data_IF_135498239696
#
_entry.id   IF_135498239696
#
_cell.length_a   1.000
_cell.length_b   1.000
_cell.length_c   1.000
_cell.angle_alpha   90.00
_cell.angle_beta   90.00
_cell.angle_gamma   90.00
#
_symmetry.space_group_name_H-M   'P 1'
#
loop_
_entity.id
_entity.type
_entity.pdbx_description
1 polymer ?
#
# COMPACT_ATOMS: atom_id res chain seq x y z
N UNK A 1 6.53 -6.47 -8.73
CA UNK A 1 8.01 -7.19 -8.39
C UNK A 1 8.12 -6.52 -6.72
N UNK A 2 8.28 -5.05 -6.53
CA UNK A 2 8.45 -4.56 -4.93
C UNK A 2 8.04 -4.99 -4.59
N UNK A 3 6.38 -5.35 -4.19
CA UNK A 3 5.62 -5.27 -3.18
C UNK A 3 5.51 -6.96 -2.77
N UNK A 4 6.10 -8.00 -3.45
CA UNK A 4 6.33 -9.14 -3.21
C UNK A 4 7.93 -8.89 -2.32
N UNK A 5 9.16 -8.47 -2.82
CA UNK A 5 10.02 -8.17 -1.71
C UNK A 5 9.87 -7.32 -0.60
N UNK A 6 9.23 -6.51 -0.95
CA UNK A 6 8.60 -6.14 0.78
C UNK A 6 8.53 -6.81 1.60
N UNK A 7 7.20 -7.38 0.67
CA UNK A 7 6.59 -8.62 1.62
C UNK A 7 7.37 -9.42 1.97
N UNK A 8 8.17 -10.04 1.62
CA UNK A 8 9.11 -10.75 1.92
C UNK A 8 10.16 -10.60 3.04
N UNK A 9 10.66 -9.32 3.15
CA UNK A 9 11.28 -8.34 4.11
C UNK A 9 10.41 -8.29 5.18
N UNK A 10 9.45 -7.79 4.95
CA UNK A 10 8.56 -7.27 6.40
C UNK A 10 8.39 -8.72 7.02
N UNK A 11 7.42 -9.89 6.44
CA UNK A 11 7.83 -10.90 6.76
C UNK A 11 9.13 -12.00 7.08
N UNK A 12 9.95 -11.77 6.87
CA UNK A 12 11.54 -12.38 7.53
C UNK A 12 11.92 -11.34 8.73
N UNK A 13 11.22 -9.88 8.94
CA UNK A 13 11.63 -9.09 10.16
C UNK A 13 10.55 -9.50 10.87
N UNK A 14 9.02 -9.82 10.99
CA UNK A 14 7.90 -9.96 11.78
C UNK A 14 8.68 -11.38 12.62
N UNK A 15 9.17 -12.27 11.91
CA UNK A 15 9.33 -13.14 12.53
C UNK A 15 11.25 -13.27 12.93
N UNK A 16 11.71 -12.84 12.57
CA UNK A 16 12.93 -12.85 13.41
C UNK A 16 13.55 -11.86 15.08
N UNK A 17 12.03 -10.47 14.82
CA UNK A 17 12.32 -9.65 15.89
C UNK A 17 11.09 -9.89 16.68
N UNK A 18 9.87 -10.29 16.48
CA UNK A 18 8.78 -10.45 16.80
C UNK A 18 8.67 -12.21 17.27
N UNK A 19 9.28 -12.83 16.30
CA UNK A 19 8.67 -14.39 16.42
C UNK A 19 7.70 -14.81 15.89
N UNK A 20 6.67 -13.96 15.49
CA UNK A 20 4.94 -14.23 14.74
C UNK A 20 4.95 -15.28 13.89
N UNK A 21 4.21 -16.23 13.58
CA UNK A 21 3.44 -16.70 12.93
C UNK A 21 3.73 -16.31 11.10
N UNK A 22 4.05 -17.05 10.09
CA UNK A 22 4.40 -16.67 9.11
C UNK A 22 3.12 -16.03 8.32
N UNK A 23 1.89 -16.59 9.09
CA UNK A 23 0.63 -15.82 8.40
C UNK A 23 0.49 -14.61 9.19
N UNK A 24 1.02 -14.17 10.37
CA UNK A 24 0.43 -13.27 11.20
C UNK A 24 1.51 -12.09 10.30
N UNK A 25 2.88 -12.71 10.19
CA UNK A 25 3.89 -11.30 9.78
C UNK A 25 3.00 -11.21 8.53
N UNK A 26 2.80 -12.08 7.40
CA UNK A 26 2.15 -11.51 5.82
C UNK A 26 1.38 -11.03 5.86
N UNK A 27 0.36 -10.93 7.30
CA UNK A 27 -0.94 -10.41 7.07
C UNK A 27 -0.45 -8.67 7.92
N UNK A 28 0.25 -8.72 8.84
CA UNK A 28 0.65 -7.76 9.15
C UNK A 28 1.85 -6.51 7.94
N UNK A 29 2.54 -7.17 7.22
CA UNK A 29 3.22 -7.02 6.14
C UNK A 29 2.06 -6.11 5.10
N UNK A 30 1.49 -6.99 4.69
CA UNK A 30 0.22 -6.72 3.90
C UNK A 30 -0.23 -5.61 3.91
N UNK A 31 -0.63 -5.25 5.16
CA UNK A 31 -1.63 -4.32 5.96
C UNK A 31 -0.44 -2.80 6.00
N UNK A 32 0.21 -3.08 6.40
CA UNK A 32 1.18 -1.66 6.36
C UNK A 32 1.48 -1.01 4.80
N UNK A 33 2.20 -2.13 3.96
CA UNK A 33 2.27 -1.87 2.33
C UNK A 33 0.80 -1.54 1.94
N UNK A 34 -0.30 -2.17 2.32
CA UNK A 34 -1.73 -1.21 2.28
C UNK A 34 -2.03 0.31 2.60
N UNK A 35 -1.04 0.80 3.75
CA UNK A 35 -1.42 1.81 4.14
C UNK A 35 -2.60 1.94 5.72
N UNK A 36 -2.94 0.38 5.62
CA UNK A 36 -3.84 0.08 7.11
C UNK A 36 -2.96 -0.08 8.18
N UNK A 37 -3.38 0.22 9.67
CA UNK A 37 -2.63 -0.18 10.85
C UNK A 37 -2.67 -1.44 11.35
N UNK A 38 -2.00 -1.91 11.85
CA UNK A 38 -2.03 -3.52 12.21
C UNK A 38 -3.33 -4.25 12.76
N UNK A 39 -3.96 -4.89 12.08
CA UNK A 39 -4.83 -6.07 12.56
C UNK A 39 -4.47 -6.91 13.92
N UNK A 40 -4.79 -7.18 15.17
CA UNK A 40 -5.06 -7.70 15.60
C UNK A 40 -5.30 -8.84 15.20
N UNK A 41 -4.37 -10.18 15.14
CA UNK A 41 -4.55 -11.56 14.82
C UNK A 41 -5.29 -12.57 15.66
N UNK A 42 -5.32 -11.83 16.82
CA UNK A 42 -5.63 -12.42 17.95
C UNK A 42 -6.75 -13.63 18.04
N UNK A 43 -7.26 -14.88 17.55
CA UNK A 43 -8.21 -15.17 17.79
C UNK A 43 -8.80 -15.79 15.83
N UNK A 44 -8.09 -15.04 15.02
CA UNK A 44 -8.32 -15.52 13.77
C UNK A 44 -7.54 -17.04 13.39
N UNK A 45 -8.47 -17.92 13.00
CA UNK A 45 -8.08 -19.02 12.14
C UNK A 45 -7.29 -18.79 11.38
N UNK A 46 -6.52 -19.99 10.78
CA UNK A 46 -5.19 -19.76 9.54
C UNK A 46 -5.84 -19.40 8.49
N UNK A 47 -7.07 -20.02 7.98
CA UNK A 47 -7.65 -19.85 7.04
C UNK A 47 -7.94 -18.04 6.68
N UNK A 48 -8.72 -17.88 8.03
CA UNK A 48 -9.55 -16.15 8.13
C UNK A 48 -7.96 -15.12 7.97
N UNK A 49 -6.55 -16.08 8.65
CA UNK A 49 -5.56 -14.91 8.77
C UNK A 49 -4.90 -14.49 6.89
N UNK A 50 -4.70 -15.63 6.31
CA UNK A 50 -4.76 -16.17 4.80
C UNK A 50 -5.72 -15.10 4.09
N UNK A 51 -6.98 -15.33 4.24
CA UNK A 51 -7.95 -14.56 3.55
C UNK A 51 -7.56 -12.75 3.75
N UNK A 52 -7.82 -12.48 4.88
CA UNK A 52 -7.49 -11.51 5.57
C UNK A 52 -6.21 -10.43 5.12
N UNK A 53 -5.05 -11.69 4.45
CA UNK A 53 -3.64 -10.66 3.94
C UNK A 53 -4.42 -10.49 2.44
N UNK A 54 -4.85 -11.38 1.48
CA UNK A 54 -5.13 -11.14 0.48
C UNK A 54 -6.16 -10.38 0.19
N UNK A 55 -7.11 -10.30 1.19
CA UNK A 55 -8.15 -9.03 0.99
C UNK A 55 -6.87 -7.37 1.42
N UNK A 56 -6.42 -7.59 2.50
CA UNK A 56 -5.61 -6.56 2.54
C UNK A 56 -5.26 -5.78 1.81
N UNK A 57 -4.00 -6.74 0.55
CA UNK A 57 -4.04 -6.39 -0.63
C UNK A 57 -4.46 -5.79 -1.45
N UNK A 58 -5.66 -6.66 -1.53
CA UNK A 58 -6.65 -6.13 -2.43
C UNK A 58 -6.82 -4.78 -2.51
N UNK A 59 -7.34 -4.38 -0.89
CA UNK A 59 -7.95 -3.24 -0.94
C UNK A 59 -7.38 -1.89 -0.66
N UNK A 60 -5.67 -2.18 -0.56
CA UNK A 60 -4.60 -1.32 -0.81
C UNK A 60 -4.14 -1.04 -2.49
N UNK A 61 -4.06 -1.97 -2.68
CA UNK A 61 -3.93 -1.86 -4.24
C UNK A 61 -5.01 -1.13 -5.37
N UNK A 62 -6.10 -0.97 -4.89
CA UNK A 62 -7.75 -0.89 -5.32
C UNK A 62 -7.84 0.54 -4.46
N UNK A 63 -7.70 1.00 -3.57
CA UNK A 63 -7.16 2.14 -2.77
C UNK A 63 -6.37 3.59 -3.83
N UNK A 64 -4.95 2.72 -3.83
CA UNK A 64 -3.81 3.47 -4.33
C UNK A 64 -4.20 3.59 -5.69
N UNK A 65 -4.68 2.89 -6.84
CA UNK A 65 -5.47 2.95 -8.33
C UNK A 65 -6.32 3.96 -8.25
N UNK A 66 -7.53 3.45 -7.11
CA UNK A 66 -8.41 4.72 -7.26
C UNK A 66 -7.99 6.31 -7.16
N UNK A 67 -7.42 6.30 -6.04
CA UNK A 67 -6.25 7.81 -5.86
C UNK A 67 -5.84 8.26 -6.81
N UNK A 68 -5.21 7.37 -7.73
CA UNK A 68 -4.67 7.66 -8.85
C UNK A 68 -5.11 8.31 -10.29
N UNK A 69 -6.49 7.58 -10.41
CA UNK A 69 -7.31 8.27 -11.06
C UNK A 69 -8.17 9.52 -10.55
N UNK A 70 -8.50 9.34 -9.00
CA UNK A 70 -8.85 10.95 -8.73
C UNK A 70 -8.12 11.77 -8.82
N UNK A 71 -6.35 11.89 -8.48
CA UNK A 71 -5.62 12.99 -8.40
C UNK A 71 -5.59 12.93 -9.64
N UNK A 72 -5.31 12.30 -10.88
CA UNK A 72 -4.50 12.03 -12.37
C UNK A 72 -5.21 13.68 -12.90
N UNK A 73 -6.72 14.49 -12.77
CA UNK A 73 -6.94 15.50 -13.62
C UNK A 73 -6.34 16.42 -12.60
N UNK A 74 -6.19 16.60 -11.12
CA UNK A 74 -5.72 17.62 -10.41
C UNK A 74 -4.17 17.66 -10.84
N UNK A 75 -3.43 16.76 -11.16
CA UNK A 75 -2.22 17.06 -11.56
C UNK A 75 -2.38 17.54 -12.69
N UNK A 76 -2.94 17.32 -13.60
CA UNK A 76 -3.25 17.53 -14.83
C UNK A 76 -3.76 19.38 -15.60
N UNK A 77 -4.09 19.31 -14.56
CA UNK A 77 -4.79 21.05 -13.97
C UNK A 77 -3.23 21.80 -13.87
N UNK A 78 -2.70 21.11 -12.83
CA UNK A 78 -1.58 22.14 -12.08
C UNK A 78 -0.73 22.01 -13.30
N UNK A 79 -0.36 21.40 -13.57
CA UNK A 79 0.75 21.11 -15.15
C UNK A 79 0.22 22.25 -16.02
N UNK A 80 -1.01 21.90 -16.76
CA UNK A 80 -1.59 22.86 -17.73
C UNK A 80 -1.19 24.52 -16.89
N UNK A 81 -1.60 24.87 -15.90
CA UNK A 81 -1.44 25.85 -15.27
C UNK A 81 -0.22 26.80 -15.52
N UNK A 82 0.84 25.52 -14.62
CA UNK A 82 2.21 26.02 -14.77
C UNK A 82 2.62 26.52 -16.21
N UNK A 83 2.34 25.36 -17.18
CA UNK A 83 2.72 25.63 -18.69
C UNK A 83 2.55 27.03 -19.23
N UNK A 84 1.11 27.76 -19.02
CA UNK A 84 0.60 29.07 -19.08
C UNK A 84 1.97 30.26 -18.51
N UNK A 85 2.39 30.28 -17.13
CA UNK A 85 3.40 31.10 -17.14
C UNK A 85 4.40 30.97 -17.53
N UNK A 86 5.05 29.75 -18.27
CA UNK A 86 6.34 30.26 -18.99
C UNK A 86 6.16 30.62 -20.34
N UNK A 87 4.86 30.77 -20.89
CA UNK A 87 4.78 31.86 -22.07
C UNK A 87 4.53 33.02 -22.25
N UNK A 88 4.08 33.39 -21.08
CA UNK A 88 4.05 34.67 -20.37
C UNK A 88 4.90 35.64 -20.49
N UNK A 89 6.38 35.10 -20.16
CA UNK A 89 7.76 36.06 -19.91
C UNK A 89 8.49 36.06 -20.84
N UNK A 90 7.83 37.04 -21.67
CA UNK A 90 8.76 37.34 -23.27
C UNK A 90 7.93 38.46 -23.48
N UNK A 91 7.71 39.71 -22.75
CA UNK A 91 7.87 41.46 -23.01
C UNK A 91 9.02 42.00 -21.79
#
# INVERSE_FOLDING_TARGET
MLVMLSLLIGMTGYRHFESMSWLDAFLNSAMLLGGMGPVKTDGLTDAGKLFAGLYALYAGLVFIAVMGIVLTPVVHRVLHRFHWETRSGSK
#
